data_IF_503465596230
#
_entry.id   IF_503465596230
#
_cell.length_a   1.000
_cell.length_b   1.000
_cell.length_c   1.000
_cell.angle_alpha   90.00
_cell.angle_beta   90.00
_cell.angle_gamma   90.00
#
_symmetry.space_group_name_H-M   'P 1'
#
loop_
_entity.id
_entity.type
_entity.pdbx_description
1 polymer ?
#
# COMPACT_ATOMS: atom_id res chain seq x y z
N UNK A 1 -29.56 69.95 -16.83
CA UNK A 1 -28.10 69.16 -17.19
C UNK A 1 -27.15 69.88 -16.35
N UNK A 2 -27.19 68.76 -15.13
CA UNK A 2 -26.02 69.16 -13.72
C UNK A 2 -25.39 67.82 -13.82
N UNK A 3 -23.97 67.66 -13.82
CA UNK A 3 -23.07 66.96 -13.80
C UNK A 3 -22.50 66.30 -12.43
N UNK A 4 -22.88 65.35 -11.73
CA UNK A 4 -22.55 65.30 -10.29
C UNK A 4 -20.79 64.52 -10.77
N UNK A 5 -20.15 64.91 -9.74
CA UNK A 5 -18.70 64.43 -9.53
C UNK A 5 -18.79 63.32 -8.69
N UNK A 6 -17.27 62.76 -9.52
CA UNK A 6 -17.50 61.01 -9.30
C UNK A 6 -16.52 60.89 -7.68
N UNK A 7 -16.78 60.58 -6.20
CA UNK A 7 -15.47 60.32 -5.60
C UNK A 7 -14.88 58.77 -5.72
N UNK A 8 -13.40 59.30 -5.67
CA UNK A 8 -13.26 58.10 -5.81
C UNK A 8 -12.45 57.30 -3.86
N UNK A 9 -13.20 56.11 -3.94
CA UNK A 9 -12.61 55.51 -2.66
C UNK A 9 -11.19 54.80 -2.77
N UNK A 10 -10.50 55.57 -2.31
CA UNK A 10 -9.25 54.59 -2.05
C UNK A 10 -9.03 53.81 -0.98
N UNK A 11 -9.36 51.85 -1.37
CA UNK A 11 -9.43 50.87 -0.38
C UNK A 11 -7.84 50.39 0.43
N UNK A 12 -7.84 50.45 1.49
CA UNK A 12 -6.49 50.25 2.44
C UNK A 12 -6.65 48.64 2.66
N UNK A 13 -5.40 47.71 2.58
CA UNK A 13 -5.18 46.56 2.42
C UNK A 13 -5.62 46.31 3.66
N UNK A 14 -6.03 44.90 4.06
CA UNK A 14 -6.30 44.04 5.28
C UNK A 14 -5.16 43.63 5.78
N UNK A 15 -5.25 44.03 7.23
CA UNK A 15 -4.06 43.47 7.45
C UNK A 15 -4.50 41.67 8.39
N UNK A 16 -3.15 41.64 8.15
CA UNK A 16 -2.89 40.19 8.47
C UNK A 16 -3.65 39.64 9.55
N UNK A 17 -4.01 38.14 9.93
CA UNK A 17 -4.21 37.70 11.24
C UNK A 17 -3.09 37.26 11.83
N UNK A 18 -2.70 37.45 13.13
CA UNK A 18 -1.34 37.27 13.88
C UNK A 18 -1.66 35.25 14.21
N UNK A 19 -0.64 34.38 13.29
CA UNK A 19 -0.10 33.15 13.52
C UNK A 19 -0.22 33.00 14.82
N UNK A 20 -1.24 32.46 15.16
CA UNK A 20 -1.36 31.35 16.55
C UNK A 20 -0.67 30.11 16.20
N UNK A 21 0.58 30.13 16.97
CA UNK A 21 1.14 28.80 16.29
C UNK A 21 0.72 27.30 16.85
N UNK A 22 -0.14 26.77 16.49
CA UNK A 22 -0.67 25.50 16.94
C UNK A 22 0.42 24.21 17.04
N UNK A 23 1.01 24.45 17.83
CA UNK A 23 2.10 23.13 18.33
C UNK A 23 1.09 21.65 17.85
N UNK A 24 1.38 21.47 17.05
CA UNK A 24 0.83 19.58 17.34
C UNK A 24 1.53 18.81 18.14
N UNK A 25 0.70 18.09 18.68
CA UNK A 25 1.81 17.15 19.60
C UNK A 25 2.21 15.70 18.66
N UNK A 26 4.08 15.66 19.26
CA UNK A 26 4.59 14.78 18.64
C UNK A 26 3.78 13.34 18.93
N UNK A 27 3.90 12.24 17.95
CA UNK A 27 3.57 10.78 18.20
C UNK A 27 4.31 10.19 19.36
N UNK A 28 3.40 9.45 20.02
CA UNK A 28 4.40 8.32 20.99
C UNK A 28 5.34 7.87 20.10
N UNK A 29 6.33 7.27 21.15
CA UNK A 29 7.64 6.37 20.68
C UNK A 29 6.95 5.24 20.37
N UNK A 30 7.58 4.82 19.02
CA UNK A 30 6.98 3.27 18.85
C UNK A 30 8.18 2.36 19.98
N UNK A 31 7.30 1.51 20.51
CA UNK A 31 7.96 0.39 21.58
C UNK A 31 8.77 -0.17 20.08
N UNK A 32 9.70 -0.11 20.13
CA UNK A 32 10.63 -1.52 19.18
C UNK A 32 11.21 -2.14 19.96
N UNK A 33 10.67 -3.19 20.89
CA UNK A 33 10.86 -4.47 21.04
C UNK A 33 12.38 -4.82 20.62
N UNK A 34 13.66 -4.33 21.13
CA UNK A 34 14.66 -4.83 20.85
C UNK A 34 15.09 -6.35 21.30
N UNK A 35 15.74 -6.69 20.33
CA UNK A 35 16.43 -8.28 20.20
C UNK A 35 16.94 -8.55 21.48
N UNK A 36 17.89 -8.05 22.56
CA UNK A 36 18.56 -8.03 23.76
C UNK A 36 17.63 -8.46 24.72
N UNK A 37 16.12 -7.93 25.03
CA UNK A 37 14.75 -7.74 25.71
C UNK A 37 14.99 -9.62 25.21
N UNK A 38 14.50 -10.09 25.00
CA UNK A 38 14.20 -11.74 24.77
C UNK A 38 15.73 -12.48 25.68
N UNK A 39 17.26 -12.07 25.29
CA UNK A 39 18.10 -12.15 26.16
C UNK A 39 18.04 -12.02 27.56
N UNK A 40 18.05 -11.53 27.72
CA UNK A 40 17.68 -11.32 29.75
C UNK A 40 16.65 -11.99 30.19
N UNK A 41 15.73 -12.25 29.50
CA UNK A 41 14.35 -13.35 30.27
C UNK A 41 15.53 -14.79 29.88
N UNK A 42 16.19 -14.82 29.30
CA UNK A 42 16.68 -16.22 29.27
C UNK A 42 18.01 -16.80 30.31
N UNK A 43 18.57 -15.24 30.66
CA UNK A 43 19.60 -15.07 31.10
C UNK A 43 19.33 -15.23 32.67
N UNK A 44 17.98 -14.80 33.46
CA UNK A 44 17.96 -14.79 34.22
C UNK A 44 16.99 -16.01 35.06
N UNK A 45 16.62 -16.93 34.08
CA UNK A 45 16.12 -18.30 34.24
C UNK A 45 17.37 -19.30 33.85
N UNK A 46 18.54 -19.12 33.82
CA UNK A 46 19.77 -19.45 33.61
C UNK A 46 20.00 -19.60 35.40
N UNK A 47 20.12 -18.06 35.76
CA UNK A 47 20.80 -17.40 37.23
C UNK A 47 19.93 -18.34 38.08
N UNK A 48 18.37 -18.82 38.05
CA UNK A 48 17.72 -19.33 38.76
C UNK A 48 18.03 -21.17 38.84
N UNK A 49 18.45 -21.18 37.57
CA UNK A 49 18.83 -22.97 37.32
C UNK A 49 20.16 -23.32 38.46
N UNK A 50 21.34 -21.77 38.82
CA UNK A 50 22.34 -22.44 39.11
C UNK A 50 22.26 -21.85 40.88
N UNK A 51 21.33 -21.13 41.03
CA UNK A 51 21.13 -21.06 42.68
C UNK A 51 20.79 -22.00 43.47
N UNK A 52 19.80 -23.17 42.66
CA UNK A 52 19.29 -23.98 43.27
C UNK A 52 20.39 -25.02 43.69
N UNK A 53 21.49 -25.05 43.06
CA UNK A 53 22.55 -26.24 43.08
C UNK A 53 23.98 -25.53 44.70
N UNK A 54 23.30 -24.71 45.63
CA UNK A 54 23.88 -24.84 46.96
C UNK A 54 23.85 -25.17 48.28
N UNK A 55 22.73 -26.52 47.95
CA UNK A 55 23.31 -27.60 49.11
C UNK A 55 22.79 -28.71 48.84
N UNK A 56 23.12 -29.97 49.02
CA UNK A 56 23.34 -31.52 48.92
C UNK A 56 24.62 -31.61 47.66
N UNK A 57 25.59 -31.80 47.98
CA UNK A 57 26.40 -32.20 47.22
C UNK A 57 26.76 -34.15 47.85
N UNK A 58 25.70 -34.43 47.05
CA UNK A 58 25.79 -35.98 47.32
C UNK A 58 24.84 -37.01 45.89
N UNK A 59 24.65 -36.62 44.89
CA UNK A 59 23.79 -37.20 43.58
C UNK A 59 24.08 -36.95 42.31
N UNK A 60 25.29 -36.08 42.09
CA UNK A 60 25.65 -35.39 41.30
C UNK A 60 25.85 -35.39 40.13
N UNK A 61 26.22 -37.08 39.55
CA UNK A 61 26.69 -37.04 38.66
C UNK A 61 26.21 -38.20 37.47
N UNK A 62 24.93 -38.51 38.08
CA UNK A 62 24.02 -39.42 36.96
C UNK A 62 22.68 -38.45 36.54
N UNK A 63 21.92 -37.59 37.52
CA UNK A 63 21.16 -36.46 36.98
C UNK A 63 21.59 -35.85 36.33
N UNK A 64 22.49 -34.99 36.49
CA UNK A 64 23.42 -33.58 35.55
C UNK A 64 23.23 -34.41 33.82
N UNK A 65 24.15 -35.62 33.72
CA UNK A 65 23.52 -36.41 32.58
C UNK A 65 22.72 -36.11 31.86
N UNK A 66 21.80 -36.68 32.40
CA UNK A 66 20.10 -37.46 31.89
C UNK A 66 19.71 -36.03 31.59
N UNK A 67 19.51 -35.02 32.67
CA UNK A 67 19.04 -33.62 32.51
C UNK A 67 19.54 -32.91 31.15
N UNK A 68 20.76 -32.50 31.08
CA UNK A 68 21.62 -32.25 29.48
C UNK A 68 21.24 -33.13 28.21
N UNK A 69 21.29 -34.44 28.62
CA UNK A 69 20.54 -35.20 27.18
C UNK A 69 19.10 -34.82 26.56
N UNK A 70 18.56 -34.73 27.70
CA UNK A 70 17.05 -34.55 27.80
C UNK A 70 17.10 -33.35 27.44
N UNK A 71 17.30 -32.22 27.40
CA UNK A 71 17.31 -30.84 27.23
C UNK A 71 18.09 -31.02 26.03
N UNK A 72 18.74 -31.41 25.55
CA UNK A 72 19.51 -31.30 24.02
C UNK A 72 18.64 -32.53 23.16
N UNK A 73 17.96 -33.37 23.52
CA UNK A 73 16.99 -34.14 22.61
C UNK A 73 15.59 -33.43 22.28
N UNK A 74 15.58 -32.84 23.98
CA UNK A 74 14.03 -31.57 23.24
C UNK A 74 14.65 -30.55 22.17
N UNK A 75 15.74 -29.77 21.91
CA UNK A 75 16.27 -28.98 21.55
C UNK A 75 16.26 -29.60 19.96
N UNK A 76 16.97 -30.95 19.36
CA UNK A 76 16.95 -31.44 18.62
C UNK A 76 15.70 -31.97 18.21
N UNK A 77 14.44 -32.21 19.19
CA UNK A 77 13.40 -32.91 18.38
C UNK A 77 12.50 -31.41 18.32
N UNK A 78 13.02 -30.31 18.72
CA UNK A 78 11.90 -28.79 18.37
C UNK A 78 12.73 -28.24 16.85
N UNK A 79 13.58 -28.66 16.19
CA UNK A 79 14.32 -28.29 14.90
C UNK A 79 14.13 -29.17 14.08
N UNK A 80 12.64 -30.28 14.16
CA UNK A 80 12.38 -31.23 13.09
C UNK A 80 10.69 -30.81 13.04
N UNK A 81 10.28 -29.98 13.76
CA UNK A 81 8.97 -29.54 12.77
C UNK A 81 9.42 -29.39 11.26
N UNK A 82 8.89 -30.30 10.36
CA UNK A 82 9.08 -29.84 9.22
C UNK A 82 8.05 -28.83 9.16
N UNK A 83 8.82 -27.85 8.71
CA UNK A 83 7.91 -26.21 8.06
C UNK A 83 6.48 -26.90 7.13
N UNK A 84 5.91 -27.42 7.16
CA UNK A 84 4.76 -28.07 6.25
C UNK A 84 4.32 -26.44 5.18
N UNK A 85 5.13 -26.03 4.74
CA UNK A 85 5.29 -25.11 3.63
C UNK A 85 4.38 -25.90 2.44
N UNK A 86 3.11 -26.21 2.46
CA UNK A 86 2.16 -26.39 2.21
C UNK A 86 2.22 -25.32 1.48
N UNK A 87 2.94 -24.56 0.65
CA UNK A 87 2.77 -23.70 -0.46
C UNK A 87 1.32 -23.83 -1.23
N UNK A 88 0.17 -23.50 -0.38
CA UNK A 88 -1.05 -23.39 -1.25
C UNK A 88 -0.49 -22.24 -2.42
N UNK A 89 -0.69 -22.94 -3.53
CA UNK A 89 0.02 -21.77 -5.04
C UNK A 89 -1.50 -21.17 -5.01
N UNK A 90 -1.38 -20.28 -4.81
CA UNK A 90 -2.29 -18.88 -4.86
C UNK A 90 -3.16 -18.67 -5.66
N UNK A 91 -4.49 -19.91 -6.01
CA UNK A 91 -5.15 -20.26 -7.26
C UNK A 91 -4.82 -18.48 -7.44
N UNK A 92 -4.30 -18.05 -9.29
CA UNK A 92 -4.39 -16.79 -10.12
C UNK A 92 -5.92 -16.60 -9.79
N UNK A 93 -6.10 -15.07 -9.40
CA UNK A 93 -7.05 -14.60 -9.19
C UNK A 93 -7.51 -14.12 -10.81
N UNK A 94 -9.12 -14.08 -11.12
CA UNK A 94 -9.17 -13.47 -12.81
C UNK A 94 -9.11 -12.39 -12.55
N UNK A 95 -8.70 -11.68 -14.65
CA UNK A 95 -8.24 -10.77 -14.62
C UNK A 95 -9.46 -9.34 -13.60
N UNK A 96 -10.40 -9.65 -13.71
CA UNK A 96 -11.74 -8.79 -13.01
C UNK A 96 -10.79 -8.37 -11.52
N UNK A 97 -10.05 -9.09 -11.27
CA UNK A 97 -9.79 -9.71 -9.66
C UNK A 97 -8.55 -9.04 -9.03
N UNK A 98 -7.92 -9.26 -10.51
CA UNK A 98 -6.41 -8.31 -10.04
C UNK A 98 -6.27 -6.98 -9.70
N UNK A 99 -5.03 -7.20 -8.13
CA UNK A 99 -5.09 -6.24 -7.61
C UNK A 99 -6.13 -5.78 -6.84
N UNK A 100 -6.83 -6.50 -6.17
CA UNK A 100 -8.08 -6.59 -5.21
C UNK A 100 -7.37 -6.95 -4.08
N UNK A 101 -7.80 -5.82 -3.16
CA UNK A 101 -7.40 -5.61 -2.14
C UNK A 101 -8.97 -5.99 -0.91
N UNK A 102 -8.49 -7.12 -0.29
CA UNK A 102 -9.86 -7.53 1.39
C UNK A 102 -9.16 -7.03 2.33
N UNK A 103 -9.95 -5.48 3.11
CA UNK A 103 -9.85 -4.87 4.48
C UNK A 103 -10.39 -5.50 5.18
N UNK A 104 -10.03 -6.43 6.13
CA UNK A 104 -10.78 -6.79 7.08
C UNK A 104 -10.00 -6.72 9.00
N UNK A 105 -9.09 -5.69 8.88
CA UNK A 105 -8.91 -5.28 10.03
C UNK A 105 -10.08 -5.47 11.70
N UNK A 106 -11.24 -5.17 11.00
CA UNK A 106 -12.45 -5.48 11.83
C UNK A 106 -13.38 -5.74 11.32
N UNK A 107 -13.75 -5.56 10.46
CA UNK A 107 -15.17 -6.11 9.68
C UNK A 107 -15.30 -7.59 10.83
N UNK A 108 -15.21 -8.44 10.19
CA UNK A 108 -15.75 -9.53 11.18
C UNK A 108 -15.50 -9.92 12.49
N UNK A 109 -14.80 -9.23 12.91
CA UNK A 109 -14.74 -9.37 14.76
C UNK A 109 -16.20 -8.44 14.98
N UNK A 110 -16.51 -7.26 14.24
CA UNK A 110 -18.30 -7.02 14.71
C UNK A 110 -18.61 -7.42 13.57
N UNK A 111 -18.95 -8.71 13.47
CA UNK A 111 -19.96 -9.40 12.11
C UNK A 111 -20.98 -9.00 11.08
N UNK A 112 -19.71 -8.36 10.61
CA UNK A 112 -19.78 -7.69 8.76
C UNK A 112 -19.20 -8.50 8.16
N UNK A 113 -19.38 -8.29 7.10
CA UNK A 113 -18.48 -8.74 5.89
C UNK A 113 -17.03 -8.01 5.59
N UNK A 114 -16.03 -8.27 4.92
CA UNK A 114 -15.17 -8.11 5.11
C UNK A 114 -15.26 -6.50 3.44
N UNK A 115 -14.63 -5.26 3.64
CA UNK A 115 -14.37 -4.55 2.84
C UNK A 115 -13.95 -5.06 1.56
N UNK A 116 -14.03 -4.86 0.44
CA UNK A 116 -13.23 -5.27 -0.91
C UNK A 116 -13.25 -4.11 -1.57
N UNK A 117 -11.67 -3.66 -1.49
CA UNK A 117 -11.47 -2.85 -2.50
C UNK A 117 -10.77 -3.08 -3.99
N UNK A 118 -11.20 -2.65 -5.12
CA UNK A 118 -10.61 -2.97 -6.30
C UNK A 118 -10.14 -2.04 -6.96
N UNK A 119 -8.57 -1.70 -7.01
CA UNK A 119 -7.59 -0.89 -8.08
C UNK A 119 -7.98 -0.35 -9.33
N UNK A 120 -8.92 -1.56 -10.10
CA UNK A 120 -8.94 -1.45 -11.25
C UNK A 120 -10.50 -0.20 -11.08
N UNK A 121 -11.38 -0.05 -10.59
CA UNK A 121 -12.33 1.22 -10.36
C UNK A 121 -12.12 2.09 -9.98
N UNK A 122 -11.22 2.51 -9.48
CA UNK A 122 -10.64 3.69 -8.86
C UNK A 122 -9.38 3.78 -9.78
N UNK A 123 -8.49 3.12 -10.09
CA UNK A 123 -6.80 3.65 -10.87
C UNK A 123 -7.85 4.01 -12.84
N UNK A 124 -8.99 3.66 -12.69
CA UNK A 124 -9.82 3.73 -13.43
C UNK A 124 -9.98 5.69 -14.02
N UNK A 125 -10.55 6.17 -12.75
CA UNK A 125 -10.79 7.71 -12.18
C UNK A 125 -9.48 8.50 -11.57
N UNK A 126 -8.63 8.13 -10.99
CA UNK A 126 -7.98 8.63 -9.89
C UNK A 126 -6.22 8.05 -10.17
N UNK A 127 -5.68 8.59 -10.05
CA UNK A 127 -3.84 8.59 -9.71
C UNK A 127 -3.88 7.84 -7.91
N UNK A 128 -2.62 7.00 -8.25
CA UNK A 128 -2.16 5.91 -6.97
C UNK A 128 -1.65 7.06 -6.14
N UNK A 129 -0.86 7.92 -6.15
CA UNK A 129 -0.39 9.33 -5.70
C UNK A 129 -2.01 9.89 -4.41
N UNK A 130 -2.87 10.17 -5.29
CA UNK A 130 -3.90 10.59 -4.13
C UNK A 130 -4.31 9.86 -3.25
N UNK A 131 -4.81 8.31 -3.33
CA UNK A 131 -4.55 7.85 -2.30
C UNK A 131 -3.36 7.42 -1.44
N UNK A 132 -2.10 7.01 -2.09
CA UNK A 132 -1.52 6.69 -1.31
C UNK A 132 -0.46 7.58 -0.59
N UNK A 133 -0.83 8.92 -0.88
CA UNK A 133 -0.36 10.09 -0.06
C UNK A 133 -0.74 11.18 0.49
N UNK A 134 -1.80 11.97 -0.47
CA UNK A 134 -2.56 12.69 -0.21
C UNK A 134 -3.69 12.35 0.40
N UNK A 135 -4.15 11.12 0.63
CA UNK A 135 -5.30 10.75 1.90
C UNK A 135 -4.67 9.67 2.19
N UNK A 136 -2.91 9.32 2.26
CA UNK A 136 -2.61 8.36 3.40
C UNK A 136 -2.90 7.27 3.20
N UNK A 137 -3.17 6.32 2.56
CA UNK A 137 -3.38 4.79 2.81
C UNK A 137 -1.94 4.50 2.36
N UNK A 138 -2.09 3.12 3.09
CA UNK A 138 -0.49 2.89 3.22
C UNK A 138 -0.51 1.47 1.82
N UNK A 139 0.73 1.48 1.44
CA UNK A 139 0.86 0.79 0.33
C UNK A 139 0.92 -0.66 0.53
N UNK A 140 1.26 -0.94 1.87
CA UNK A 140 0.99 -2.47 2.69
C UNK A 140 -0.64 -2.36 3.11
N UNK A 141 -1.43 -3.38 2.43
CA UNK A 141 -2.54 -4.34 2.83
C UNK A 141 -2.58 -4.42 4.23
N UNK A 142 -3.48 -3.60 4.79
CA UNK A 142 -4.22 -3.84 6.15
C UNK A 142 -3.14 -3.00 7.08
N UNK A 143 -2.50 -2.50 6.39
CA UNK A 143 -1.91 -1.04 7.88
C UNK A 143 -2.45 -0.12 7.48
N UNK A 144 -3.31 0.45 6.77
CA UNK A 144 -4.24 1.45 7.22
C UNK A 144 -5.52 1.19 7.85
N UNK A 145 -5.59 1.76 9.09
CA UNK A 145 -6.68 0.82 9.78
C UNK A 145 -7.98 1.36 10.06
N UNK A 146 -8.61 1.87 9.01
CA UNK A 146 -9.74 2.56 8.44
C UNK A 146 -10.45 1.85 9.44
N UNK A 147 -11.59 2.90 10.51
CA UNK A 147 -12.62 2.71 10.73
C UNK A 147 -13.96 3.37 10.22
N UNK A 148 -14.98 3.08 10.45
CA UNK A 148 -16.41 3.63 9.89
C UNK A 148 -16.29 4.94 10.39
N UNK A 149 -16.16 5.27 11.57
CA UNK A 149 -16.03 7.01 11.90
C UNK A 149 -14.90 7.32 11.27
N UNK A 150 -13.68 7.48 10.72
CA UNK A 150 -12.92 7.99 10.14
C UNK A 150 -13.57 8.38 8.60
N UNK A 151 -14.34 7.31 8.14
CA UNK A 151 -14.55 8.05 6.67
C UNK A 151 -16.05 8.85 6.86
N UNK A 152 -17.23 8.44 8.12
CA UNK A 152 -17.93 9.73 7.92
C UNK A 152 -17.55 11.00 8.51
N UNK A 153 -16.07 11.21 9.56
CA UNK A 153 -15.92 12.46 9.37
C UNK A 153 -14.99 12.65 8.14
N UNK A 154 -14.93 11.82 6.95
CA UNK A 154 -14.40 13.07 5.67
C UNK A 154 -13.00 12.10 5.47
N UNK A 155 -12.58 11.21 6.21
CA UNK A 155 -11.29 10.76 5.86
C UNK A 155 -11.53 9.40 5.20
N UNK A 156 -10.18 8.70 4.91
CA UNK A 156 -10.10 7.63 4.13
C UNK A 156 -11.04 7.71 2.94
N UNK A 157 -12.28 6.45 3.02
CA UNK A 157 -12.82 6.50 1.79
C UNK A 157 -13.76 7.48 1.60
N UNK A 158 -14.34 8.30 2.66
CA UNK A 158 -14.92 9.50 2.84
C UNK A 158 -14.56 10.40 2.14
N UNK A 159 -13.42 10.73 1.68
CA UNK A 159 -12.62 11.89 0.99
C UNK A 159 -13.27 11.96 0.20
N UNK A 160 -13.62 10.39 -1.23
CA UNK A 160 -14.69 10.25 -2.32
C UNK A 160 -15.98 10.11 -1.76
N UNK A 161 -16.52 9.23 -0.92
CA UNK A 161 -16.93 8.45 -0.63
C UNK A 161 -18.51 9.68 0.12
N UNK A 162 -18.91 10.66 -0.16
CA UNK A 162 -19.33 12.05 0.45
C UNK A 162 -20.25 12.76 -0.06
N UNK A 163 -21.03 11.76 -0.94
CA UNK A 163 -22.10 12.39 -2.04
C UNK A 163 -21.91 13.49 -3.26
N UNK A 164 -20.97 13.99 -3.05
CA UNK A 164 -20.32 14.71 -4.30
C UNK A 164 -19.22 13.74 -5.23
N UNK A 165 -18.18 13.31 -4.91
CA UNK A 165 -17.07 13.12 -5.78
C UNK A 165 -17.63 11.49 -6.08
N UNK A 166 -18.23 10.60 -5.25
CA UNK A 166 -18.69 9.70 -5.48
C UNK A 166 -20.07 9.47 -4.55
N UNK A 167 -20.77 8.38 -4.51
CA UNK A 167 -21.84 7.90 -3.23
C UNK A 167 -21.09 8.06 -2.11
N UNK A 168 -22.01 8.49 -1.04
CA UNK A 168 -22.22 8.64 0.25
C UNK A 168 -22.13 6.86 0.42
N UNK A 169 -21.41 6.94 1.92
CA UNK A 169 -21.73 6.08 2.70
C UNK A 169 -23.34 5.89 3.32
N UNK A 170 -23.93 6.76 3.55
CA UNK A 170 -25.41 7.05 3.64
C UNK A 170 -25.36 8.02 3.09
N UNK A 171 -27.40 7.83 2.29
CA UNK A 171 -27.48 8.87 1.51
C UNK A 171 -29.06 8.95 2.02
N UNK A 172 -29.56 9.85 0.88
CA UNK A 172 -31.24 9.90 0.65
C UNK A 172 -31.60 9.25 -0.34
N UNK A 173 -32.55 8.87 -0.38
CA UNK A 173 -32.82 8.23 -1.98
C UNK A 173 -34.30 8.99 -2.35
N UNK A 174 -34.36 9.08 -3.74
CA UNK A 174 -35.44 10.03 -4.30
C UNK A 174 -36.27 10.33 -3.79
N UNK A 175 -37.14 9.08 -2.90
CA UNK A 175 -38.18 9.22 -1.82
C UNK A 175 -37.85 10.03 -0.54
N UNK A 176 -36.54 10.59 -0.24
CA UNK A 176 -35.96 11.40 1.20
C UNK A 176 -35.73 10.09 2.33
N UNK A 177 -35.84 8.79 1.80
CA UNK A 177 -35.58 7.95 2.66
C UNK A 177 -33.77 7.88 3.17
N UNK A 178 -33.41 7.40 4.54
CA UNK A 178 -32.06 7.01 5.00
C UNK A 178 -31.95 5.99 3.96
N UNK A 179 -30.88 6.12 3.25
CA UNK A 179 -30.41 4.90 2.29
C UNK A 179 -28.90 4.49 2.74
N UNK A 180 -28.65 3.25 3.02
CA UNK A 180 -27.18 3.01 3.94
C UNK A 180 -26.69 2.00 2.52
N UNK A 181 -25.77 2.62 2.17
CA UNK A 181 -24.43 1.74 1.00
C UNK A 181 -23.57 0.80 1.54
N UNK A 182 -24.20 0.74 2.37
CA UNK A 182 -22.73 -0.38 2.61
C UNK A 182 -22.52 -1.67 1.97
N UNK A 183 -23.20 -2.62 1.11
CA UNK A 183 -23.25 -3.90 0.48
C UNK A 183 -22.59 -3.41 -0.79
N UNK A 184 -22.02 -1.99 -1.37
CA UNK A 184 -21.56 -1.80 -1.95
C UNK A 184 -20.05 -1.68 -1.90
N UNK A 185 -19.28 -1.59 -0.83
CA UNK A 185 -17.92 -1.93 -0.05
C UNK A 185 -18.11 -3.11 0.65
N UNK A 186 -18.95 -3.72 1.23
CA UNK A 186 -18.78 -4.95 1.93
C UNK A 186 -19.71 -5.84 1.36
N UNK A 187 -18.87 -7.36 0.98
CA UNK A 187 -19.42 -8.29 0.23
C UNK A 187 -19.21 -9.46 0.89
N UNK A 188 -20.43 -10.14 1.04
CA UNK A 188 -20.55 -11.27 1.40
C UNK A 188 -19.91 -12.54 0.02
N UNK A 189 -19.78 -11.76 -1.01
CA UNK A 189 -19.74 -13.03 -2.44
C UNK A 189 -18.18 -13.03 -1.91
N UNK A 190 -17.89 -14.11 -2.40
CA UNK A 190 -16.40 -14.27 -3.08
C UNK A 190 -15.90 -13.66 -3.99
N UNK A 191 -14.89 -13.21 -3.88
CA UNK A 191 -13.74 -12.38 -4.95
C UNK A 191 -13.87 -13.52 -5.68
N UNK A 192 -13.62 -12.77 -7.33
CA UNK A 192 -13.75 -13.66 -8.68
C UNK A 192 -15.65 -14.50 -8.79
N UNK A 193 -15.90 -14.25 -7.81
CA UNK A 193 -17.51 -14.57 -8.27
C UNK A 193 -18.44 -13.80 -8.61
N UNK A 194 -18.62 -12.49 -8.26
CA UNK A 194 -19.01 -11.95 -8.58
C UNK A 194 -19.84 -11.07 -10.33
N UNK A 195 -20.73 -11.96 -10.67
CA UNK A 195 -20.36 -11.41 -12.10
C UNK A 195 -21.04 -9.99 -12.37
N UNK A 196 -21.75 -9.61 -11.58
CA UNK A 196 -22.12 -7.90 -11.95
C UNK A 196 -20.60 -7.03 -11.95
N UNK A 197 -19.98 -7.72 -11.16
CA UNK A 197 -18.48 -7.08 -11.36
C UNK A 197 -17.32 -7.11 -12.46
N UNK A 198 -17.93 -8.85 -12.43
CA UNK A 198 -17.22 -9.05 -14.12
C UNK A 198 -17.60 -7.80 -15.25
N UNK A 199 -18.86 -8.06 -15.32
CA UNK A 199 -19.44 -7.40 -16.43
C UNK A 199 -18.69 -6.02 -16.43
N UNK A 200 -18.96 -5.36 -15.03
CA UNK A 200 -18.68 -3.77 -15.10
C UNK A 200 -16.60 -3.68 -15.92
N UNK A 201 -16.00 -4.76 -15.29
CA UNK A 201 -15.10 -4.85 -14.96
C UNK A 201 -14.41 -5.01 -16.84
N UNK A 202 -15.45 -6.10 -17.60
CA UNK A 202 -15.49 -6.48 -18.98
C UNK A 202 -15.97 -5.06 -20.08
N UNK A 203 -17.22 -4.05 -19.51
CA UNK A 203 -17.18 -3.20 -20.36
C UNK A 203 -16.63 -1.99 -20.14
N UNK A 204 -15.19 -1.57 -19.61
CA UNK A 204 -14.47 -0.99 -19.23
C UNK A 204 -13.36 -1.25 -20.02
N UNK A 205 -13.14 -2.68 -19.41
CA UNK A 205 -11.25 -3.07 -20.27
C UNK A 205 -11.70 -3.22 -22.28
N UNK A 206 -13.20 -3.48 -22.85
CA UNK A 206 -13.43 -3.72 -24.09
C UNK A 206 -12.93 -2.17 -24.62
N UNK A 207 -13.03 -0.81 -23.81
CA UNK A 207 -13.20 -0.01 -24.39
C UNK A 207 -11.10 0.45 -23.86
N UNK A 208 -10.28 0.10 -23.67
CA UNK A 208 -9.09 0.29 -23.37
C UNK A 208 -8.21 -0.88 -24.47
N UNK A 209 -6.59 -0.37 -24.49
CA UNK A 209 -6.03 -1.21 -24.91
C UNK A 209 -5.53 -2.49 -24.54
N UNK A 210 -5.55 -4.01 -24.94
CA UNK A 210 -5.48 -5.39 -24.24
C UNK A 210 -3.65 -4.97 -23.95
N UNK A 211 -4.35 -5.91 -22.95
CA UNK A 211 -2.70 -6.16 -22.24
C UNK A 211 -2.11 -7.52 -22.19
N UNK A 212 -1.28 -8.16 -21.97
CA UNK A 212 -0.67 -9.55 -22.22
C UNK A 212 -1.18 -10.62 -20.73
N UNK A 213 -1.03 -9.38 -20.00
CA UNK A 213 -0.81 -10.18 -18.26
C UNK A 213 -1.52 -9.46 -16.88
N UNK A 214 -1.59 -9.99 -16.11
CA UNK A 214 -2.68 -9.30 -15.09
C UNK A 214 -4.06 -9.20 -15.32
N UNK A 215 -4.63 -7.92 -15.33
CA UNK A 215 -5.95 -8.18 -15.38
C UNK A 215 -6.50 -7.38 -17.30
N UNK A 216 -4.97 -7.51 -17.73
CA UNK A 216 -5.53 -7.80 -19.40
C UNK A 216 -5.43 -6.47 -19.74
N UNK A 217 -5.26 -5.20 -19.09
CA UNK A 217 -5.46 -3.91 -19.75
C UNK A 217 -3.85 -3.45 -19.83
N UNK A 218 -3.61 -3.09 -20.48
CA UNK A 218 -2.28 -1.94 -20.67
C UNK A 218 -3.04 -0.54 -20.40
N UNK A 219 -2.74 -0.35 -19.12
CA UNK A 219 -2.29 1.02 -18.78
C UNK A 219 -1.77 1.97 -19.43
N UNK A 220 -0.53 1.55 -19.23
CA UNK A 220 0.54 2.50 -19.69
C UNK A 220 0.43 2.65 -21.28
N UNK A 221 0.03 2.35 -21.99
CA UNK A 221 -0.37 2.61 -23.76
C UNK A 221 -1.95 3.22 -23.49
N UNK A 222 -2.87 2.70 -22.76
CA UNK A 222 -4.02 3.68 -22.30
C UNK A 222 -3.53 5.44 -22.05
N UNK A 223 -3.09 5.21 -21.13
CA UNK A 223 -2.43 6.48 -21.03
C UNK A 223 -1.37 7.48 -21.43
N UNK A 224 -0.84 6.73 -22.28
CA UNK A 224 0.07 7.53 -23.94
C UNK A 224 -1.35 8.18 -24.70
N UNK A 225 -2.26 7.12 -24.82
CA UNK A 225 -3.39 7.26 -25.89
C UNK A 225 -4.27 7.95 -25.39
N UNK A 226 -4.31 8.44 -24.30
CA UNK A 226 -4.87 10.02 -23.64
C UNK A 226 -6.22 9.20 -23.17
N UNK A 227 -6.52 7.81 -23.18
CA UNK A 227 -7.83 7.08 -22.85
C UNK A 227 -8.34 7.26 -21.84
N UNK A 228 -7.40 7.05 -20.23
CA UNK A 228 -7.67 7.42 -19.12
C UNK A 228 -7.02 8.62 -18.65
N UNK A 229 -7.62 9.86 -18.15
CA UNK A 229 -7.19 10.51 -17.39
C UNK A 229 -7.49 10.54 -15.91
N UNK A 230 -6.58 9.72 -15.14
CA UNK A 230 -7.11 10.15 -13.96
C UNK A 230 -6.89 11.17 -13.33
N UNK A 231 -8.00 11.32 -12.38
CA UNK A 231 -8.03 12.72 -11.24
C UNK A 231 -6.33 13.02 -10.34
N UNK A 232 -5.77 13.68 -10.34
CA UNK A 232 -4.63 13.97 -9.32
C UNK A 232 -5.12 14.97 -8.24
N UNK A 233 -5.95 15.24 -8.34
CA UNK A 233 -6.22 16.82 -6.99
C UNK A 233 -7.59 16.23 -6.48
N UNK A 234 -7.75 16.52 -5.83
CA UNK A 234 -9.18 16.66 -4.91
C UNK A 234 -8.80 18.13 -3.52
N UNK A 235 -9.62 19.20 -3.69
CA UNK A 235 -9.84 20.15 -2.98
C UNK A 235 -10.27 19.99 -1.43
N UNK A 236 -9.08 20.26 -0.83
CA UNK A 236 -8.77 20.61 0.54
C UNK A 236 -8.32 19.01 0.97
N UNK A 237 -7.96 18.27 0.60
CA UNK A 237 -7.02 17.23 0.55
C UNK A 237 -5.50 17.28 -0.04
N UNK A 238 -5.63 17.27 -1.53
CA UNK A 238 -4.98 17.29 -2.07
C UNK A 238 -3.80 18.86 -2.29
N UNK A 239 -2.42 18.78 -1.81
CA UNK A 239 -1.42 20.37 -1.71
C UNK A 239 -0.96 20.25 -3.24
N UNK A 240 -0.59 21.79 -3.37
CA UNK A 240 -0.14 22.21 -4.96
C UNK A 240 1.48 21.29 -5.24
N UNK A 241 1.90 21.12 -6.21
CA UNK A 241 3.12 20.62 -6.22
C UNK A 241 3.84 20.68 -7.57
N UNK A 242 5.17 20.50 -7.62
CA UNK A 242 5.49 20.67 -8.87
C UNK A 242 5.24 19.65 -9.64
N UNK A 243 4.96 19.95 -10.95
CA UNK A 243 4.70 18.52 -11.82
C UNK A 243 6.65 18.25 -12.49
N UNK A 244 6.60 17.28 -12.37
CA UNK A 244 7.92 16.43 -13.08
C UNK A 244 7.50 16.44 -14.55
N UNK A 245 8.51 16.98 -14.83
CA UNK A 245 8.81 17.62 -16.32
C UNK A 245 9.44 15.99 -17.26
N UNK A 246 8.26 15.88 -18.36
CA UNK A 246 8.53 14.29 -18.83
C UNK A 246 10.09 13.60 -19.01
N UNK A 247 10.37 14.53 -19.23
CA UNK A 247 12.09 13.65 -19.96
C UNK A 247 12.80 13.84 -18.74
N UNK A 248 12.77 14.37 -17.48
CA UNK A 248 13.77 14.51 -16.17
C UNK A 248 13.89 13.63 -15.14
N UNK A 249 14.81 12.43 -15.92
CA UNK A 249 14.83 11.58 -14.46
C UNK A 249 14.85 10.45 -15.07
N UNK A 250 14.70 9.62 -16.54
CA UNK A 250 14.63 8.96 -17.30
C UNK A 250 15.95 7.76 -17.02
N UNK A 251 16.05 6.88 -16.14
CA UNK A 251 17.35 6.15 -15.81
C UNK A 251 17.37 4.90 -16.67
N UNK A 252 18.28 4.87 -17.77
CA UNK A 252 18.72 3.51 -18.51
C UNK A 252 19.56 2.95 -17.16
N UNK A 253 18.96 1.65 -16.85
CA UNK A 253 20.33 1.00 -15.84
C UNK A 253 21.09 0.11 -16.49
N UNK A 254 21.64 1.14 -17.56
CA UNK A 254 23.08 0.65 -18.20
C UNK A 254 23.35 -0.12 -18.02
N UNK A 255 24.09 -2.13 -18.17
CA UNK A 255 25.19 -2.90 -17.99
C UNK A 255 26.59 -2.35 -17.90
N UNK A 256 26.71 -1.04 -16.53
CA UNK A 256 27.55 -0.46 -16.38
C UNK A 256 28.00 -1.35 -15.10
N UNK A 257 27.03 -2.25 -14.44
CA UNK A 257 27.39 -3.44 -13.40
C UNK A 257 27.44 -4.14 -14.25
N UNK A 258 28.51 -5.10 -14.21
CA UNK A 258 28.92 -6.66 -14.83
C UNK A 258 27.94 -7.49 -14.26
N UNK A 259 26.57 -7.99 -14.79
CA UNK A 259 25.62 -8.78 -14.31
C UNK A 259 23.99 -8.35 -14.19
N UNK A 260 23.30 -7.08 -14.44
CA UNK A 260 22.80 -6.81 -14.16
C UNK A 260 21.95 -6.40 -16.26
N UNK A 261 20.67 -6.97 -16.65
CA UNK A 261 20.25 -7.32 -17.72
C UNK A 261 19.56 -5.66 -18.12
N UNK A 262 20.15 -5.31 -19.27
CA UNK A 262 19.52 -4.02 -19.20
C UNK A 262 18.15 -3.23 -19.09
N UNK A 263 17.57 -2.41 -17.85
CA UNK A 263 16.57 -2.70 -17.50
C UNK A 263 16.33 -1.15 -17.84
N UNK A 264 15.09 -0.10 -18.82
CA UNK A 264 14.76 0.73 -19.10
C UNK A 264 13.60 1.35 -17.84
N UNK A 265 14.42 2.21 -16.86
CA UNK A 265 13.13 2.99 -16.50
C UNK A 265 12.81 4.28 -16.80
N UNK A 266 11.37 4.43 -17.07
CA UNK A 266 11.06 5.55 -17.60
C UNK A 266 10.11 6.43 -16.35
N UNK A 267 10.71 7.79 -15.69
CA UNK A 267 9.71 8.93 -14.78
C UNK A 267 8.93 9.13 -15.73
N UNK A 268 8.75 9.46 -16.87
CA UNK A 268 7.70 10.15 -17.58
C UNK A 268 6.22 9.07 -17.15
N UNK A 269 6.07 8.04 -17.10
CA UNK A 269 5.47 6.63 -17.36
C UNK A 269 4.75 6.67 -16.45
N UNK A 270 5.76 7.14 -14.88
CA UNK A 270 5.27 6.81 -13.79
C UNK A 270 4.61 8.12 -13.26
N UNK A 271 5.19 9.18 -13.31
CA UNK A 271 4.46 10.70 -12.86
C UNK A 271 3.03 10.38 -13.41
N UNK A 272 2.28 9.78 -14.72
CA UNK A 272 1.10 9.99 -14.76
C UNK A 272 0.48 9.52 -13.40
N UNK A 273 1.08 8.34 -13.14
CA UNK A 273 0.06 7.62 -11.66
C UNK A 273 0.64 7.93 -10.15
N UNK A 274 1.76 8.51 -10.32
CA UNK A 274 2.81 8.51 -9.29
C UNK A 274 3.40 10.11 -9.00
N UNK A 275 4.51 10.01 -7.91
CA UNK A 275 4.55 11.52 -7.52
C UNK A 275 5.89 11.08 -6.85
N UNK A 276 7.02 12.12 -6.87
CA UNK A 276 8.39 11.86 -6.42
C UNK A 276 8.35 11.38 -4.88
N UNK A 277 7.47 11.41 -3.81
CA UNK A 277 7.33 10.95 -2.75
C UNK A 277 6.81 9.89 -2.25
N UNK A 278 5.95 9.33 -3.81
CA UNK A 278 5.61 7.56 -3.64
C UNK A 278 7.34 6.91 -4.02
N UNK A 279 7.75 7.21 -4.77
CA UNK A 279 9.11 6.52 -4.91
C UNK A 279 10.16 6.55 -3.73
N UNK A 280 10.34 7.94 -3.42
CA UNK A 280 11.42 8.44 -2.72
C UNK A 280 11.25 9.25 -1.74
N UNK A 281 12.46 8.86 -0.36
CA UNK A 281 13.05 8.09 -0.25
C UNK A 281 13.00 6.47 -0.33
N UNK A 282 11.81 6.56 -0.06
CA UNK A 282 11.70 4.71 0.86
C UNK A 282 11.27 3.67 -0.03
N UNK A 283 11.46 3.87 -1.47
CA UNK A 283 11.43 2.69 -2.19
C UNK A 283 13.14 2.72 -3.20
N UNK A 284 13.13 4.26 -3.55
CA UNK A 284 14.22 3.88 -3.82
C UNK A 284 15.16 5.45 -3.18
N UNK A 285 16.40 5.80 -3.50
CA UNK A 285 17.36 6.98 -3.31
C UNK A 285 16.99 7.58 -4.46
N UNK A 286 16.95 9.08 -4.07
CA UNK A 286 17.57 9.98 -5.08
C UNK A 286 18.28 9.84 -6.05
N UNK A 287 19.17 9.37 -5.98
CA UNK A 287 20.77 9.12 -6.51
C UNK A 287 20.41 7.79 -7.14
N UNK A 288 20.30 7.92 -8.46
CA UNK A 288 20.39 6.80 -9.61
C UNK A 288 21.52 5.65 -8.89
N UNK A 289 20.80 4.80 -9.18
CA UNK A 289 22.24 3.23 -9.12
C UNK A 289 22.50 3.25 -7.65
N UNK A 290 22.17 4.07 -6.84
CA UNK A 290 22.36 4.25 -5.44
C UNK A 290 21.43 3.32 -4.39
N UNK A 291 20.70 2.62 -4.84
CA UNK A 291 19.72 1.63 -4.09
C UNK A 291 20.45 0.25 -5.39
N UNK A 292 20.52 -0.85 -4.76
CA UNK A 292 20.81 -1.65 -5.25
C UNK A 292 19.56 -2.78 -4.49
N UNK A 293 19.25 -3.62 -5.51
CA UNK A 293 18.13 -4.92 -5.34
C UNK A 293 18.62 -5.83 -6.44
N UNK A 294 17.48 -7.03 -5.74
CA UNK A 294 18.09 -7.87 -6.76
C UNK A 294 16.36 -8.57 -7.40
N UNK A 295 16.57 -9.38 -8.49
CA UNK A 295 14.44 -9.73 -9.16
C UNK A 295 14.27 -10.92 -7.68
N UNK A 296 15.14 -11.41 -7.11
CA UNK A 296 14.29 -11.54 -5.11
C UNK A 296 13.92 -11.10 -4.56
N UNK A 297 14.44 -9.61 -4.39
CA UNK A 297 13.87 -8.74 -3.47
C UNK A 297 12.40 -7.91 -4.47
N UNK A 298 12.80 -7.99 -6.01
CA UNK A 298 11.32 -7.86 -6.46
C UNK A 298 10.17 -8.84 -6.48
N UNK A 299 10.62 -9.78 -6.56
CA UNK A 299 9.60 -10.95 -6.08
C UNK A 299 9.21 -10.94 -4.87
N UNK A 300 9.66 -10.43 -3.68
CA UNK A 300 9.67 -10.43 -2.07
C UNK A 300 8.87 -9.02 -2.28
N UNK A 301 8.17 -8.33 -3.22
CA UNK A 301 7.36 -7.24 -3.08
C UNK A 301 8.03 -5.89 -2.64
N UNK A 302 9.55 -5.39 -2.66
CA UNK A 302 10.15 -4.67 -2.41
C UNK A 302 10.41 -3.82 -3.95
N UNK A 303 11.15 -2.39 -3.95
CA UNK A 303 11.15 -2.07 -5.43
C UNK A 303 10.37 -1.90 -6.03
N UNK A 304 11.31 -2.16 -7.73
CA UNK A 304 9.17 -2.59 -8.13
C UNK A 304 8.84 -3.35 -8.21
N UNK A 305 8.80 -4.09 -7.23
CA UNK A 305 8.16 -5.32 -7.15
C UNK A 305 6.57 -4.75 -6.01
N UNK A 306 7.23 -3.47 -5.20
CA UNK A 306 6.22 -2.56 -4.64
C UNK A 306 4.66 -2.59 -5.29
N UNK A 307 4.65 -2.37 -6.22
CA UNK A 307 3.92 -2.32 -7.37
C UNK A 307 3.48 -3.13 -8.46
N UNK A 308 4.43 -3.86 -9.19
CA UNK A 308 4.65 -4.83 -9.75
C UNK A 308 4.09 -6.16 -9.41
N UNK A 309 3.57 -7.12 -9.95
CA UNK A 309 3.25 -8.30 -9.53
C UNK A 309 1.85 -8.25 -8.76
N UNK A 310 1.73 -6.99 -8.31
CA UNK A 310 0.33 -6.67 -7.23
C UNK A 310 -0.44 -5.57 -8.28
N UNK A 311 -0.70 -4.27 -7.80
CA UNK A 311 -1.35 -3.67 -8.92
C UNK A 311 -1.00 -2.86 -9.97
N UNK A 312 0.21 -2.79 -10.27
CA UNK A 312 0.43 -2.80 -11.66
C UNK A 312 0.78 -4.17 -12.70
N UNK A 313 0.82 -4.43 -13.44
CA UNK A 313 1.36 -5.50 -14.76
C UNK A 313 2.26 -6.67 -13.64
N UNK A 314 2.31 -7.95 -14.22
CA UNK A 314 2.88 -8.91 -13.43
C UNK A 314 4.12 -8.98 -13.69
N UNK A 315 5.12 -9.40 -12.97
CA UNK A 315 6.83 -9.47 -13.20
C UNK A 315 7.00 -10.27 -14.13
N UNK A 316 5.81 -11.02 -14.93
CA UNK A 316 6.34 -12.54 -15.41
C UNK A 316 6.36 -11.72 -17.75
N UNK A 317 6.02 -10.11 -17.22
CA UNK A 317 6.29 -9.83 -18.72
C UNK A 317 7.74 -9.06 -18.51
N UNK A 318 8.52 -10.24 -18.36
CA UNK A 318 9.84 -9.48 -18.84
C UNK A 318 10.47 -8.41 -20.13
N UNK A 319 9.91 -8.30 -21.07
CA UNK A 319 9.63 -7.12 -21.98
C UNK A 319 9.53 -6.26 -21.86
N UNK A 320 9.05 -5.89 -20.82
CA UNK A 320 8.27 -4.59 -20.22
C UNK A 320 9.05 -3.61 -19.57
N UNK A 321 10.44 -4.29 -18.91
CA UNK A 321 11.52 -3.57 -18.12
C UNK A 321 12.74 -4.25 -18.76
N UNK A 322 13.16 -5.36 -19.26
CA UNK A 322 14.16 -5.69 -20.01
C UNK A 322 14.34 -5.34 -21.39
N UNK A 323 15.25 -4.54 -22.05
CA UNK A 323 15.49 -4.25 -23.09
C UNK A 323 16.22 -5.29 -24.48
N UNK A 324 16.64 -6.45 -23.74
CA UNK A 324 17.07 -7.39 -24.29
C UNK A 324 15.70 -8.62 -23.72
N UNK A 325 15.76 -10.00 -24.64
CA UNK A 325 15.15 -11.01 -24.53
C UNK A 325 16.40 -11.12 -23.23
N UNK A 326 14.96 -11.85 -22.30
CA UNK A 326 15.52 -12.91 -21.31
C UNK A 326 15.24 -13.88 -21.48
N UNK A 327 16.43 -14.81 -21.23
CA UNK A 327 16.02 -16.77 -21.75
C UNK A 327 16.01 -17.18 -20.34
#
# INVERSE_FOLDING_TARGET
MSRAKRTTFVRTPPTDPISVAATSPSPPPRIVLDFSDKISIIIEYLCFIFFLDSKEAAMNSFFKTVSVWTIALALVGASLCPANSQGKIAKRLPPHEYGTTLMNNYSEQSQMAPVVFRHWVHRSKHTCRLCHVDIGFAMEAGQTLVREKDNRDGQYCGVCHNGKEAFACEGKSLLGKAEKNCDRCHTTTPIGRDDDIRDDFDRMAEKLPEGRFGNRVDWAMASRQNMVKPKDFIAGVSFPRTKMKHQQGDVSLDAKLAGLPDIIFSHEEHATWNSCDLCHPEVFALKAGATKYTMQDIFAGRYCGACHGNVAFPLKDCGRCHSKPVF
#
